data_IF_991950476756
#
_entry.id   IF_991950476756
#
_cell.length_a   1.000
_cell.length_b   1.000
_cell.length_c   1.000
_cell.angle_alpha   90.00
_cell.angle_beta   90.00
_cell.angle_gamma   90.00
#
_symmetry.space_group_name_H-M   'P 1'
#
loop_
_entity.id
_entity.type
_entity.pdbx_description
1 polymer ?
#
# COMPACT_ATOMS: atom_id res chain seq x y z
N UNK A 1 -4.65 -22.20 -7.79
CA UNK A 1 -5.50 -22.12 -7.66
C UNK A 1 -6.17 -20.22 -7.32
N UNK A 2 -5.39 -19.75 -6.80
CA UNK A 2 -5.28 -18.20 -6.64
C UNK A 2 -4.44 -17.37 -7.64
N UNK A 3 -3.82 -17.92 -8.37
CA UNK A 3 -3.68 -17.15 -9.76
C UNK A 3 -4.52 -17.18 -10.95
N UNK A 4 -5.24 -18.19 -10.96
CA UNK A 4 -6.24 -17.84 -11.89
C UNK A 4 -7.34 -17.75 -11.80
N UNK A 5 -7.90 -17.17 -10.38
CA UNK A 5 -9.12 -16.17 -10.04
C UNK A 5 -8.77 -14.89 -10.03
N UNK A 6 -7.54 -14.48 -9.85
CA UNK A 6 -7.02 -13.29 -10.19
C UNK A 6 -6.77 -12.81 -12.27
N UNK A 7 -6.16 -14.05 -12.85
CA UNK A 7 -6.55 -13.85 -13.86
C UNK A 7 -7.65 -13.54 -14.63
N UNK A 8 -8.92 -14.82 -14.22
CA UNK A 8 -10.37 -14.72 -14.54
C UNK A 8 -10.99 -12.74 -14.35
N UNK A 9 -10.35 -12.73 -12.77
CA UNK A 9 -10.96 -11.07 -12.84
C UNK A 9 -10.31 -9.88 -13.03
N UNK A 10 -9.04 -10.00 -14.28
CA UNK A 10 -8.33 -9.05 -14.93
C UNK A 10 -9.41 -9.16 -16.39
N UNK A 11 -9.40 -10.55 -16.65
CA UNK A 11 -10.13 -10.78 -18.25
C UNK A 11 -11.66 -10.05 -17.71
N UNK A 12 -12.21 -10.54 -16.78
CA UNK A 12 -13.50 -9.94 -16.08
C UNK A 12 -13.38 -8.48 -16.70
N UNK A 13 -12.90 -7.61 -16.20
CA UNK A 13 -12.92 -6.34 -16.24
C UNK A 13 -11.92 -5.65 -17.12
N UNK A 14 -11.08 -6.64 -18.25
CA UNK A 14 -10.37 -5.79 -19.19
C UNK A 14 -8.89 -5.14 -18.96
N UNK A 15 -8.98 -5.93 -17.20
CA UNK A 15 -7.69 -5.08 -17.22
C UNK A 15 -5.77 -6.21 -17.59
N UNK A 16 -4.89 -5.74 -17.70
CA UNK A 16 -3.44 -6.57 -18.02
C UNK A 16 -3.43 -6.90 -16.72
N UNK A 17 -2.48 -8.77 -17.35
CA UNK A 17 -2.22 -9.74 -16.25
C UNK A 17 -1.25 -10.15 -16.92
N UNK A 18 -0.53 -10.26 -15.55
CA UNK A 18 0.98 -10.77 -15.55
C UNK A 18 1.29 -11.52 -14.11
N UNK A 19 1.52 -13.20 -14.89
CA UNK A 19 1.35 -13.86 -13.77
C UNK A 19 3.38 -14.10 -13.57
N UNK A 20 4.31 -13.86 -14.41
CA UNK A 20 5.77 -13.88 -14.28
C UNK A 20 6.48 -13.31 -12.84
N UNK A 21 7.11 -14.12 -12.41
CA UNK A 21 7.86 -12.84 -11.53
C UNK A 21 8.81 -12.00 -11.83
N UNK A 22 8.70 -11.24 -11.78
CA UNK A 22 9.56 -9.82 -11.98
C UNK A 22 9.86 -9.31 -10.65
N UNK A 23 11.32 -8.39 -11.11
CA UNK A 23 11.96 -7.89 -9.94
C UNK A 23 11.56 -6.45 -10.27
N UNK A 24 11.09 -5.92 -9.25
CA UNK A 24 10.67 -4.34 -9.12
C UNK A 24 11.42 -3.54 -8.19
N UNK A 25 12.30 -2.60 -8.31
CA UNK A 25 12.93 -1.68 -7.45
C UNK A 25 12.22 -0.39 -7.10
N UNK A 26 11.27 -0.24 -8.01
CA UNK A 26 10.52 1.25 -7.51
C UNK A 26 9.75 0.61 -6.61
N UNK A 27 9.55 -0.36 -6.19
CA UNK A 27 8.68 -0.26 -4.54
C UNK A 27 9.66 -0.17 -3.14
N UNK A 28 10.98 -0.15 -3.36
CA UNK A 28 12.22 -0.01 -2.21
C UNK A 28 12.25 1.45 -2.07
N UNK A 29 11.05 2.77 -2.91
CA UNK A 29 11.47 3.92 -2.72
C UNK A 29 10.00 4.54 -1.67
N UNK A 30 9.35 3.22 -1.20
CA UNK A 30 8.59 3.43 0.02
C UNK A 30 8.93 3.16 1.24
N UNK A 31 8.74 3.77 2.00
CA UNK A 31 9.03 3.16 3.46
C UNK A 31 9.27 1.89 4.13
N UNK A 32 8.01 1.49 3.91
CA UNK A 32 7.79 -0.16 4.22
C UNK A 32 8.69 -0.75 3.46
N UNK A 33 9.24 -0.71 2.10
CA UNK A 33 9.99 -1.59 1.66
C UNK A 33 11.69 -1.45 1.05
N UNK A 34 11.85 0.45 2.13
CA UNK A 34 13.35 0.30 2.04
C UNK A 34 14.52 -0.50 2.81
N UNK A 35 13.62 -0.59 3.59
CA UNK A 35 14.42 -2.21 4.66
C UNK A 35 14.16 -3.54 4.63
N UNK A 36 13.05 -3.91 3.41
CA UNK A 36 12.64 -4.89 3.34
C UNK A 36 13.12 -5.46 1.74
N UNK A 37 14.40 -5.50 1.52
CA UNK A 37 14.36 -6.04 -0.34
C UNK A 37 13.01 -7.28 -0.49
N UNK A 38 12.60 -6.48 -1.75
CA UNK A 38 12.11 -7.27 -2.63
C UNK A 38 12.54 -8.12 -3.35
N UNK A 39 12.37 -9.36 -3.43
CA UNK A 39 13.02 -10.66 -4.08
C UNK A 39 11.82 -10.86 -5.45
N UNK A 40 10.87 -10.88 -5.60
CA UNK A 40 10.01 -10.56 -6.43
C UNK A 40 8.94 -10.15 -6.38
N UNK A 41 7.71 -9.68 -7.19
CA UNK A 41 6.19 -9.48 -7.64
C UNK A 41 5.99 -10.64 -8.48
N UNK A 42 4.71 -10.95 -8.12
CA UNK A 42 3.78 -11.89 -9.10
C UNK A 42 2.60 -12.03 -8.76
N UNK A 43 1.88 -11.84 -10.27
CA UNK A 43 0.11 -11.76 -10.51
C UNK A 43 -0.48 -10.42 -10.22
N UNK A 44 0.21 -10.17 -10.72
CA UNK A 44 -0.16 -8.40 -11.00
C UNK A 44 -1.33 -8.21 -11.92
N UNK A 45 -2.05 -7.05 -11.38
CA UNK A 45 -3.30 -6.64 -12.71
C UNK A 45 -2.83 -5.29 -12.26
N UNK A 46 -2.93 -4.91 -13.49
CA UNK A 46 -2.98 -3.20 -13.66
C UNK A 46 -4.05 -2.75 -14.85
N UNK A 47 -4.28 -1.57 -14.22
CA UNK A 47 -4.49 -0.88 -15.33
C UNK A 47 -4.50 1.03 -15.44
N UNK A 48 -5.48 1.74 -15.76
CA UNK A 48 -5.35 2.90 -15.95
C UNK A 48 -6.18 3.77 -16.43
N UNK A 49 -7.00 4.22 -15.55
CA UNK A 49 -8.04 5.64 -15.55
C UNK A 49 -7.28 7.48 -15.41
N UNK A 50 -8.18 7.86 -15.31
CA UNK A 50 -7.58 9.60 -14.93
C UNK A 50 -6.42 9.83 -14.77
N UNK A 51 -5.81 9.19 -15.83
CA UNK A 51 -3.80 9.32 -16.02
C UNK A 51 -3.25 9.07 -15.03
N UNK A 52 -3.94 8.13 -13.58
CA UNK A 52 -3.34 7.12 -13.30
C UNK A 52 -3.11 5.61 -13.25
N UNK A 53 -1.69 5.52 -13.24
CA UNK A 53 -1.38 3.79 -13.35
C UNK A 53 -1.63 3.16 -11.87
N UNK A 54 -2.40 2.27 -12.10
CA UNK A 54 -2.74 1.52 -10.69
C UNK A 54 -2.10 0.12 -11.39
N UNK A 55 -1.55 -0.41 -9.73
CA UNK A 55 -1.08 -2.26 -10.16
C UNK A 55 -1.70 -3.04 -8.75
N UNK A 56 -2.47 -4.02 -8.28
CA UNK A 56 -2.38 -4.84 -7.93
C UNK A 56 -1.30 -6.28 -8.05
N UNK A 57 -0.46 -6.37 -6.79
CA UNK A 57 0.20 -7.68 -6.78
C UNK A 57 0.76 -8.26 -5.59
N UNK A 58 1.03 -9.36 -6.04
CA UNK A 58 1.61 -10.22 -4.96
C UNK A 58 3.20 -9.99 -4.61
N UNK A 59 3.40 -9.71 -3.53
CA UNK A 59 4.83 -9.59 -3.46
C UNK A 59 5.59 -10.61 -2.25
N UNK A 60 6.49 -11.20 -2.75
CA UNK A 60 7.82 -11.50 -1.86
C UNK A 60 8.97 -10.88 -1.80
N UNK A 61 8.96 -10.64 0.23
CA UNK A 61 10.54 -10.26 0.71
C UNK A 61 10.99 -10.48 2.01
N UNK A 62 11.75 -10.09 1.82
CA UNK A 62 12.64 -10.38 3.03
C UNK A 62 12.76 -9.21 4.60
N UNK A 63 12.46 -9.70 5.18
CA UNK A 63 12.40 -9.04 6.85
C UNK A 63 13.84 -7.95 6.90
N UNK A 64 14.76 -8.26 6.38
CA UNK A 64 16.10 -7.89 6.58
C UNK A 64 17.05 -7.90 7.63
N UNK A 65 16.36 -9.57 8.99
CA UNK A 65 16.72 -9.81 10.13
C UNK A 65 17.98 -10.02 9.96
N UNK A 66 18.98 -10.16 10.48
CA UNK A 66 20.53 -10.75 10.31
C UNK A 66 20.50 -12.36 10.42
N UNK A 67 19.25 -13.02 11.30
CA UNK A 67 19.23 -14.00 11.44
C UNK A 67 18.19 -15.24 10.97
N UNK A 68 17.19 -14.52 10.65
CA UNK A 68 16.12 -15.72 9.66
C UNK A 68 15.55 -14.79 8.82
N UNK A 69 16.52 -16.08 7.46
CA UNK A 69 16.39 -16.01 6.30
C UNK A 69 14.34 -15.77 5.95
N UNK A 70 13.63 -15.28 6.55
CA UNK A 70 11.84 -15.37 6.86
C UNK A 70 11.52 -14.53 5.02
N UNK A 71 10.98 -15.59 4.45
CA UNK A 71 10.18 -15.20 3.23
C UNK A 71 9.03 -14.85 3.61
N UNK A 72 8.75 -13.40 3.28
CA UNK A 72 7.19 -12.85 3.76
C UNK A 72 6.46 -12.65 2.38
N UNK A 73 5.38 -13.22 2.16
CA UNK A 73 4.52 -12.42 1.06
C UNK A 73 3.24 -11.93 1.83
N UNK A 74 3.04 -10.76 0.49
CA UNK A 74 1.82 -9.33 0.95
C UNK A 74 1.33 -9.36 -0.40
N UNK A 75 0.03 -8.46 -0.24
CA UNK A 75 -0.69 -8.31 -1.76
C UNK A 75 -0.87 -6.79 -1.74
N UNK A 76 -0.02 -5.96 -2.21
CA UNK A 76 0.22 -5.03 -2.33
C UNK A 76 -0.80 -4.01 -3.90
N UNK A 77 -1.29 -3.12 -3.35
CA UNK A 77 -1.83 -1.81 -4.41
C UNK A 77 -0.37 -0.87 -4.54
N UNK A 78 -0.37 -0.54 -5.85
CA UNK A 78 0.20 0.68 -6.03
C UNK A 78 -0.27 2.01 -7.11
N UNK A 79 -0.35 2.66 -6.62
CA UNK A 79 -1.35 3.93 -7.75
C UNK A 79 0.01 4.90 -7.89
N UNK A 80 0.17 5.37 -9.02
CA UNK A 80 1.40 6.19 -9.70
C UNK A 80 0.26 7.51 -10.57
N UNK A 81 0.86 8.69 -9.66
CA UNK A 81 -0.25 9.64 -9.65
C UNK A 81 0.92 10.80 -11.12
N UNK A 82 -0.20 11.60 -11.91
CA UNK A 82 0.08 12.75 -12.24
C UNK A 82 0.33 13.41 -12.11
N UNK A 83 0.39 13.77 -10.61
CA UNK A 83 0.58 15.09 -9.73
C UNK A 83 1.21 14.68 -8.16
N UNK A 84 2.22 15.89 -8.09
CA UNK A 84 2.92 15.39 -6.66
C UNK A 84 2.17 15.52 -5.22
N UNK A 85 1.72 14.47 -4.48
CA UNK A 85 1.32 14.16 -3.16
C UNK A 85 2.04 14.28 -1.72
N UNK A 86 1.46 14.93 -1.08
CA UNK A 86 3.02 15.21 0.57
C UNK A 86 3.25 13.41 0.65
N UNK A 87 4.09 13.15 1.55
CA UNK A 87 4.73 12.09 1.78
C UNK A 87 4.49 12.14 3.33
N UNK A 88 3.51 10.92 3.64
CA UNK A 88 3.24 10.22 4.24
C UNK A 88 2.65 8.72 4.39
N UNK A 89 2.48 8.21 6.37
CA UNK A 89 2.27 6.96 6.51
C UNK A 89 0.95 6.79 7.26
N UNK A 90 -0.19 6.27 7.16
CA UNK A 90 -1.22 6.07 7.64
C UNK A 90 -1.14 4.64 7.83
N UNK A 91 -1.34 4.52 9.07
CA UNK A 91 -1.33 2.89 9.63
C UNK A 91 -2.33 2.41 10.66
N UNK A 92 -3.16 1.61 10.71
CA UNK A 92 -4.01 0.99 11.48
C UNK A 92 -3.57 0.63 13.07
N UNK A 93 -3.93 1.07 13.77
CA UNK A 93 -3.13 1.36 15.55
C UNK A 93 -3.54 0.01 16.16
N UNK A 94 -4.23 -0.89 15.77
CA UNK A 94 -4.34 -1.97 16.60
C UNK A 94 -3.17 -3.10 15.87
N UNK A 95 -2.99 -3.02 14.43
CA UNK A 95 -1.94 -3.66 13.95
C UNK A 95 -0.19 -3.21 14.30
N UNK A 96 -0.33 -1.67 14.51
CA UNK A 96 1.31 -1.57 15.00
C UNK A 96 1.38 -2.40 16.61
N UNK A 97 0.13 -2.39 17.41
CA UNK A 97 0.51 -3.58 18.63
C UNK A 97 1.03 -4.34 18.96
N UNK A 98 0.31 -4.87 17.80
CA UNK A 98 0.79 -6.50 17.10
C UNK A 98 1.68 -6.85 16.54
N UNK A 99 2.39 -5.78 16.31
CA UNK A 99 4.24 -6.26 15.20
C UNK A 99 5.13 -4.91 15.42
N UNK A 100 4.82 -4.26 16.95
CA UNK A 100 5.71 -3.31 17.07
C UNK A 100 7.18 -3.74 17.31
N UNK A 101 7.57 -5.07 17.71
CA UNK A 101 8.79 -5.24 17.73
C UNK A 101 9.51 -5.51 16.70
N UNK A 102 8.43 -5.58 15.20
CA UNK A 102 9.37 -5.71 14.27
C UNK A 102 9.25 -4.19 13.61
N UNK A 103 8.55 -3.36 13.91
CA UNK A 103 8.76 -1.98 13.33
C UNK A 103 8.98 -0.96 13.79
N UNK A 104 9.96 -1.62 14.88
CA UNK A 104 10.54 -0.85 16.10
C UNK A 104 11.99 -0.25 15.70
N UNK A 105 12.67 -1.38 14.21
CA UNK A 105 14.04 -1.53 14.04
C UNK A 105 14.11 -0.17 13.38
N UNK A 106 13.63 0.79 12.74
CA UNK A 106 13.95 1.42 11.31
C UNK A 106 13.79 3.11 12.30
N UNK A 107 14.70 3.72 12.85
CA UNK A 107 15.09 5.11 13.08
C UNK A 107 15.35 6.11 12.70
N UNK A 108 15.07 5.82 10.84
CA UNK A 108 15.86 6.82 9.69
C UNK A 108 14.74 7.54 9.22
N UNK A 109 13.44 8.17 9.79
CA UNK A 109 12.71 9.43 9.08
C UNK A 109 12.20 9.74 9.93
N UNK A 110 12.68 10.66 9.52
CA UNK A 110 12.44 12.09 10.15
C UNK A 110 10.22 12.62 10.12
N UNK A 111 9.58 11.78 9.74
CA UNK A 111 8.11 11.81 10.23
C UNK A 111 7.41 12.58 11.39
N UNK A 112 6.83 13.33 11.49
CA UNK A 112 6.24 14.18 12.35
C UNK A 112 5.37 13.36 12.77
N UNK A 113 4.41 13.20 14.09
CA UNK A 113 3.51 12.48 14.28
C UNK A 113 1.96 13.50 13.51
N UNK A 114 1.50 13.14 12.96
CA UNK A 114 -0.35 14.11 12.43
C UNK A 114 -1.16 13.38 13.82
N UNK A 115 -1.72 14.58 14.41
CA UNK A 115 -2.75 14.21 15.46
C UNK A 115 -4.15 14.12 15.02
N UNK A 116 -4.25 15.10 13.92
CA UNK A 116 -6.15 15.21 13.71
C UNK A 116 -6.75 13.98 12.48
N UNK A 117 -6.28 13.08 12.37
CA UNK A 117 -6.88 12.15 12.24
C UNK A 117 -7.37 11.41 13.51
N UNK A 118 -8.32 10.23 13.15
CA UNK A 118 -9.49 9.72 14.26
C UNK A 118 -8.26 9.02 15.17
N UNK A 119 -8.87 8.36 16.46
CA UNK A 119 -8.00 7.48 17.26
C UNK A 119 -7.45 6.00 16.81
N UNK A 120 -8.35 5.66 15.16
CA UNK A 120 -7.63 3.84 14.45
C UNK A 120 -6.52 4.32 14.02
N UNK A 121 -6.02 5.24 13.48
CA UNK A 121 -4.61 5.71 13.01
C UNK A 121 -3.95 6.06 13.78
N UNK A 122 -2.22 5.62 13.20
CA UNK A 122 -1.53 6.84 12.91
C UNK A 122 -0.84 7.22 11.97
N UNK A 123 -0.56 8.37 11.82
CA UNK A 123 -0.32 9.07 10.95
C UNK A 123 1.10 9.54 10.95
N UNK A 124 1.71 9.13 10.05
CA UNK A 124 3.28 9.97 10.09
C UNK A 124 3.32 10.86 8.65
N UNK A 125 3.34 12.15 8.81
CA UNK A 125 3.67 12.95 7.59
C UNK A 125 5.18 14.00 7.82
N UNK A 126 6.06 14.07 6.04
CA UNK A 126 7.13 15.05 6.26
C UNK A 126 6.25 16.58 6.34
N UNK A 127 5.52 16.83 6.01
CA UNK A 127 5.03 17.84 6.00
C UNK A 127 3.14 18.50 6.75
N UNK A 128 3.08 19.12 7.36
CA UNK A 128 1.81 18.88 8.54
C UNK A 128 0.61 19.75 7.43
N UNK A 129 1.25 20.92 6.94
CA UNK A 129 0.25 21.97 6.54
C UNK A 129 0.00 21.34 4.90
N UNK A 130 1.48 20.89 4.50
CA UNK A 130 0.41 20.00 2.95
C UNK A 130 -0.33 18.98 2.98
N UNK A 131 -0.06 18.36 4.15
CA UNK A 131 -0.91 16.65 4.91
C UNK A 131 -2.03 17.28 5.24
N UNK A 132 -2.34 18.45 5.80
CA UNK A 132 -3.59 18.94 6.18
C UNK A 132 -4.39 19.40 5.07
N UNK A 133 -4.01 20.12 3.76
CA UNK A 133 -4.50 20.72 2.38
C UNK A 133 -4.74 19.02 2.02
N UNK A 134 -4.16 18.26 1.97
CA UNK A 134 -4.22 16.87 1.26
C UNK A 134 -5.20 16.03 1.66
N UNK A 135 -5.23 15.72 3.56
CA UNK A 135 -6.17 14.59 3.72
C UNK A 135 -7.64 15.61 4.81
N UNK A 136 -8.56 15.70 3.26
CA UNK A 136 -9.99 16.46 3.64
C UNK A 136 -11.01 15.24 3.91
N UNK A 137 -11.97 16.00 4.63
CA UNK A 137 -12.65 15.18 5.16
C UNK A 137 -13.57 13.82 4.03
N UNK A 138 -13.62 13.89 3.00
CA UNK A 138 -13.85 13.27 2.31
C UNK A 138 -13.03 11.66 2.55
N UNK A 139 -11.67 11.62 1.93
CA UNK A 139 -10.26 11.03 2.03
C UNK A 139 -10.87 10.55 3.73
N UNK A 140 -10.71 11.13 4.51
CA UNK A 140 -10.52 10.89 5.78
C UNK A 140 -11.77 9.72 6.00
N UNK A 141 -13.01 9.68 5.83
CA UNK A 141 -13.84 9.01 5.64
C UNK A 141 -13.66 7.81 4.93
N UNK A 142 -13.67 8.04 3.36
CA UNK A 142 -13.09 6.64 2.97
C UNK A 142 -11.92 5.67 3.68
N UNK A 143 -10.71 6.45 4.12
CA UNK A 143 -10.04 5.62 5.08
C UNK A 143 -10.83 5.07 6.18
N UNK A 144 -11.13 5.54 7.04
CA UNK A 144 -12.04 4.62 8.37
C UNK A 144 -12.98 3.93 7.58
N UNK A 145 -13.95 3.81 6.85
CA UNK A 145 -14.34 2.97 6.31
C UNK A 145 -13.76 1.26 6.16
N UNK A 146 -12.73 2.03 5.24
CA UNK A 146 -12.01 1.15 5.01
C UNK A 146 -11.67 -0.26 5.84
N UNK A 147 -11.00 -1.23 5.26
CA UNK A 147 -10.46 -2.50 6.03
C UNK A 147 -9.03 -2.36 5.83
N UNK A 148 -8.62 -1.39 5.33
CA UNK A 148 -6.85 -1.22 4.73
C UNK A 148 -6.29 -0.76 6.07
N UNK A 149 -5.31 -1.33 6.06
CA UNK A 149 -3.86 -1.60 7.01
C UNK A 149 -3.34 -0.46 6.79
N UNK A 150 -2.72 -0.08 6.18
CA UNK A 150 -1.44 0.55 5.36
C UNK A 150 -1.84 1.56 4.22
N UNK A 151 -1.43 2.68 4.09
CA UNK A 151 -1.55 3.53 3.29
C UNK A 151 0.11 4.30 3.37
N UNK A 152 0.73 4.34 2.42
CA UNK A 152 2.08 5.31 2.39
C UNK A 152 1.82 5.86 0.84
N UNK A 153 2.34 7.18 1.12
CA UNK A 153 2.71 8.06 0.05
C UNK A 153 4.47 8.22 0.06
N UNK A 154 5.24 8.17 -1.16
CA UNK A 154 6.70 8.69 -1.74
C UNK A 154 6.44 9.92 -2.15
N UNK A 155 5.18 11.18 -2.66
CA UNK A 155 5.15 12.22 -2.91
C UNK A 155 4.63 11.75 -4.26
N UNK A 156 5.22 10.60 -5.31
CA UNK A 156 4.49 10.07 -6.58
C UNK A 156 3.49 9.01 -6.69
N UNK A 157 3.55 8.21 -5.96
CA UNK A 157 2.63 7.28 -5.74
C UNK A 157 2.50 7.24 -3.96
N UNK A 158 0.97 6.01 -4.37
CA UNK A 158 0.66 5.87 -3.25
C UNK A 158 0.58 4.09 -3.25
N UNK A 159 0.93 3.49 -1.69
CA UNK A 159 1.21 2.28 -2.04
C UNK A 159 0.21 1.88 -0.71
N UNK A 160 -0.38 0.53 -0.86
CA UNK A 160 -1.82 0.23 0.02
C UNK A 160 -1.83 -1.39 0.32
N UNK A 161 -1.55 -1.56 1.29
CA UNK A 161 -1.97 -2.99 2.07
C UNK A 161 -3.38 -3.24 2.40
N UNK A 162 -3.73 -4.43 2.78
CA UNK A 162 -4.57 -4.83 3.87
C UNK A 162 -4.32 -5.41 4.71
N UNK A 163 -3.34 -6.33 4.65
CA UNK A 163 -2.31 -6.85 5.67
C UNK A 163 -0.77 -6.88 4.86
N UNK A 164 0.13 -6.68 5.85
CA UNK A 164 1.50 -6.49 5.46
C UNK A 164 2.10 -7.78 5.32
N UNK A 165 1.87 -9.31 6.08
CA UNK A 165 2.51 -10.29 6.43
C UNK A 165 1.85 -11.39 6.00
N UNK A 166 0.81 -11.07 4.99
CA UNK A 166 0.48 -12.27 4.01
C UNK A 166 -0.41 -11.63 2.83
N UNK A 167 -0.49 -13.45 1.80
CA UNK A 167 -2.17 -12.65 0.73
C UNK A 167 -3.02 -11.94 1.31
N UNK A 168 -3.90 -10.87 0.46
CA UNK A 168 -4.55 -10.41 0.49
C UNK A 168 -5.56 -12.14 -0.05
N UNK A 169 -6.75 -12.48 1.14
CA UNK A 169 -7.55 -13.31 0.51
C UNK A 169 -8.49 -12.86 -0.52
N UNK A 170 -9.39 -13.41 -1.05
CA UNK A 170 -10.03 -13.20 -2.86
C UNK A 170 -11.23 -11.88 -2.17
N UNK A 171 -12.06 -12.23 -1.13
CA UNK A 171 -12.40 -10.49 -0.37
C UNK A 171 -11.99 -9.58 -0.46
N UNK A 172 -10.83 -9.96 0.29
CA UNK A 172 -9.93 -8.52 1.01
C UNK A 172 -9.72 -7.82 -0.34
N UNK A 173 -8.78 -8.73 -1.79
CA UNK A 173 -8.74 -8.26 -2.69
C UNK A 173 -9.57 -7.78 -3.78
N UNK A 174 -11.20 -7.97 -3.62
CA UNK A 174 -12.11 -6.80 -4.28
C UNK A 174 -12.49 -5.46 -3.37
N UNK A 175 -12.01 -5.68 -1.91
CA UNK A 175 -12.23 -4.35 -1.24
C UNK A 175 -11.32 -3.77 -1.55
N UNK A 176 -9.61 -4.38 -1.82
CA UNK A 176 -8.54 -3.21 -2.44
C UNK A 176 -9.13 -2.39 -3.26
N UNK A 177 -9.25 -3.57 -4.61
CA UNK A 177 -9.81 -2.66 -5.95
C UNK A 177 -11.13 -1.63 -5.66
N UNK A 178 -12.08 -1.69 -4.89
CA UNK A 178 -13.18 -1.16 -4.26
C UNK A 178 -12.70 0.78 -3.76
N UNK A 179 -11.69 0.30 -2.52
CA UNK A 179 -11.21 1.43 -2.10
C UNK A 179 -10.43 2.46 -3.10
N UNK A 180 -9.19 1.30 -3.98
CA UNK A 180 -8.74 2.31 -4.81
C UNK A 180 -9.31 3.03 -5.92
N UNK A 181 -10.37 2.48 -6.48
CA UNK A 181 -11.44 3.08 -7.59
C UNK A 181 -11.40 4.37 -7.19
N UNK A 182 -12.60 4.55 -5.33
CA UNK A 182 -12.76 5.35 -4.50
C UNK A 182 -11.78 6.46 -4.49
N UNK A 183 -10.85 5.95 -4.10
CA UNK A 183 -9.52 6.67 -3.73
C UNK A 183 -9.24 7.59 -4.98
N UNK A 184 -8.79 6.85 -6.39
CA UNK A 184 -8.86 7.50 -7.30
C UNK A 184 -9.75 9.22 -7.88
N UNK A 185 -11.28 8.09 -8.01
CA UNK A 185 -12.15 9.16 -8.03
C UNK A 185 -12.12 10.60 -7.09
N UNK A 186 -11.47 10.24 -6.06
CA UNK A 186 -11.56 11.64 -4.61
C UNK A 186 -10.61 12.28 -5.37
N UNK A 187 -9.46 11.24 -5.63
CA UNK A 187 -8.26 12.50 -6.14
C UNK A 187 -7.80 13.28 -7.50
N UNK A 188 -9.25 13.09 -8.47
CA UNK A 188 -9.30 13.36 -9.53
C UNK A 188 -9.52 14.55 -9.87
#
# INVERSE_FOLDING_TARGET
ARERKIQKLSEEHGWDFVHERLLDHYFESFYFFKSRPIEYKSNSISGEDNDMQWEISDVTFDEGAYLALEEYKTTVECIRLPFPIPKFTIEKRDIIEKYIDRLTAHKDIDYVKYTDFSDKFKVKVEDEEEMSNFLNEKLKKLIEESDIHHIESNGEAILIFNDQMRLARLDEYNKMIRFSQDLRALLW
#
